data_IF_106102501940
#
_entry.id   IF_106102501940
#
_cell.length_a   1.000
_cell.length_b   1.000
_cell.length_c   1.000
_cell.angle_alpha   90.00
_cell.angle_beta   90.00
_cell.angle_gamma   90.00
#
_symmetry.space_group_name_H-M   'P 1'
#
loop_
_entity.id
_entity.type
_entity.pdbx_description
1 polymer ?
#
# COMPACT_ATOMS: atom_id res chain seq x y z
N UNK A 1 -10.61 0.80 -35.95
CA UNK A 1 -10.35 1.20 -34.65
C UNK A 1 -11.17 1.17 -33.08
N UNK A 2 -11.56 0.05 -32.53
CA UNK A 2 -12.05 0.29 -31.38
C UNK A 2 -11.93 1.72 -30.03
N UNK A 3 -11.46 2.91 -30.73
CA UNK A 3 -11.25 4.01 -29.80
C UNK A 3 -11.19 3.37 -28.36
N UNK A 4 -12.98 3.56 -27.99
CA UNK A 4 -13.40 3.54 -26.51
C UNK A 4 -12.59 2.65 -25.80
N UNK A 5 -12.41 1.16 -26.26
CA UNK A 5 -12.01 0.53 -25.50
C UNK A 5 -10.34 0.93 -24.62
N UNK A 6 -9.67 1.48 -25.83
CA UNK A 6 -8.07 1.50 -25.71
C UNK A 6 -8.28 2.95 -24.79
N UNK A 7 -8.94 3.77 -24.95
CA UNK A 7 -9.25 4.72 -23.94
C UNK A 7 -9.25 4.26 -22.49
N UNK A 8 -10.45 3.40 -22.13
CA UNK A 8 -10.77 3.00 -20.82
C UNK A 8 -9.18 2.05 -20.25
N UNK A 9 -8.51 1.09 -20.93
CA UNK A 9 -7.28 0.83 -20.63
C UNK A 9 -6.11 1.86 -20.40
N UNK A 10 -6.28 2.54 -20.91
CA UNK A 10 -4.90 3.47 -20.68
C UNK A 10 -4.97 4.95 -19.48
N UNK A 11 -6.69 4.80 -19.58
CA UNK A 11 -7.28 5.62 -18.45
C UNK A 11 -7.50 5.21 -17.14
N UNK A 12 -8.05 4.17 -17.05
CA UNK A 12 -8.43 3.48 -15.57
C UNK A 12 -7.52 2.21 -15.34
N UNK A 13 -7.46 1.16 -16.64
CA UNK A 13 -6.90 0.19 -16.02
C UNK A 13 -5.68 0.00 -15.40
N UNK A 14 -4.44 0.44 -16.94
CA UNK A 14 -3.11 0.59 -16.50
C UNK A 14 -2.93 1.10 -15.55
N UNK A 15 -3.12 2.96 -15.69
CA UNK A 15 -2.55 3.22 -13.87
C UNK A 15 -3.42 3.21 -12.96
N UNK A 16 -4.34 2.38 -12.90
CA UNK A 16 -4.98 1.88 -11.30
C UNK A 16 -3.95 0.31 -11.18
N UNK A 17 -3.97 -0.37 -12.11
CA UNK A 17 -2.68 -1.58 -11.68
C UNK A 17 -1.46 -0.49 -11.64
N UNK A 18 -0.92 -0.40 -12.19
CA UNK A 18 0.54 0.39 -11.94
C UNK A 18 0.74 0.83 -10.36
N UNK A 19 -0.46 1.66 -9.67
CA UNK A 19 -1.23 2.23 -8.45
C UNK A 19 -0.97 1.05 -7.55
N UNK A 20 -1.79 -0.12 -7.67
CA UNK A 20 -1.65 -1.38 -6.72
C UNK A 20 -0.36 -1.91 -7.36
N UNK A 21 0.53 -1.86 -8.50
CA UNK A 21 1.97 -2.81 -8.13
C UNK A 21 3.10 -2.16 -7.30
N UNK A 22 2.59 -0.47 -7.41
CA UNK A 22 3.61 0.41 -6.60
C UNK A 22 3.73 0.31 -4.94
N UNK A 23 1.72 0.17 -5.17
CA UNK A 23 2.03 0.30 -3.17
C UNK A 23 2.18 -0.76 -2.56
N UNK A 24 1.74 -2.34 -3.36
CA UNK A 24 1.78 -3.31 -2.47
C UNK A 24 3.54 -3.32 -2.51
N UNK A 25 4.34 -3.23 -3.45
CA UNK A 25 5.84 -2.78 -3.21
C UNK A 25 6.74 -2.01 -2.51
N UNK A 26 5.96 -1.02 -2.22
CA UNK A 26 5.73 0.05 -0.60
C UNK A 26 5.80 -0.51 0.41
N UNK A 27 4.44 -1.28 0.57
CA UNK A 27 4.09 -2.05 1.70
C UNK A 27 4.98 -2.97 2.04
N UNK A 28 5.66 -4.02 1.09
CA UNK A 28 6.56 -5.22 1.69
C UNK A 28 7.71 -4.14 2.13
N UNK A 29 7.98 -3.48 1.50
CA UNK A 29 9.10 -2.93 2.29
C UNK A 29 8.98 -1.89 3.20
N UNK A 30 8.11 -1.35 3.90
CA UNK A 30 7.37 -0.51 5.02
C UNK A 30 7.26 -1.63 5.90
N UNK A 31 6.43 -2.58 5.55
CA UNK A 31 6.07 -3.87 6.49
C UNK A 31 7.53 -4.53 7.25
N UNK A 32 8.71 -4.77 6.10
CA UNK A 32 9.88 -5.19 6.72
C UNK A 32 10.16 -4.15 7.98
N UNK A 33 10.24 -2.86 7.45
CA UNK A 33 10.91 -1.60 8.29
C UNK A 33 10.34 -1.96 10.02
N UNK A 34 8.85 -2.00 9.51
CA UNK A 34 8.28 -2.04 10.59
C UNK A 34 8.52 -2.92 11.82
N UNK A 35 8.64 -4.23 10.91
CA UNK A 35 8.67 -5.37 12.10
C UNK A 35 10.05 -5.58 12.84
N UNK A 36 11.28 -4.77 11.85
CA UNK A 36 12.83 -4.52 12.89
C UNK A 36 12.24 -3.54 13.76
N UNK A 37 11.70 -2.40 13.43
CA UNK A 37 11.08 -1.41 14.78
C UNK A 37 10.39 -1.79 16.33
N UNK A 38 9.52 -2.93 15.47
CA UNK A 38 9.19 -3.43 16.85
C UNK A 38 9.68 -4.34 17.44
N UNK A 39 10.50 -5.18 16.85
CA UNK A 39 11.63 -6.20 17.66
C UNK A 39 12.85 -5.72 18.27
N UNK A 40 13.22 -4.15 17.66
CA UNK A 40 14.01 -3.39 18.60
C UNK A 40 13.15 -2.99 19.53
N UNK A 41 11.72 -2.44 19.45
CA UNK A 41 10.88 -2.44 21.10
C UNK A 41 10.72 -3.22 21.91
N UNK A 42 10.71 -4.58 21.66
CA UNK A 42 10.53 -5.63 22.34
C UNK A 42 11.75 -5.95 22.91
N UNK A 43 12.85 -5.88 22.45
CA UNK A 43 14.14 -6.44 23.02
C UNK A 43 14.64 -5.24 24.35
N UNK A 44 14.23 -4.03 23.91
CA UNK A 44 14.04 -2.70 24.65
C UNK A 44 13.61 -2.97 25.87
N UNK A 45 12.52 -3.39 25.95
CA UNK A 45 10.93 -3.37 27.01
C UNK A 45 11.51 -4.36 27.82
N UNK A 46 12.01 -5.74 27.48
CA UNK A 46 12.35 -6.81 28.26
C UNK A 46 14.01 -6.45 28.70
N UNK A 47 14.57 -5.69 28.48
CA UNK A 47 15.61 -5.42 28.95
C UNK A 47 15.30 -4.66 30.23
N UNK A 48 16.21 -5.00 31.92
CA UNK A 48 15.38 -4.59 32.95
C UNK A 48 16.01 -3.23 33.42
N UNK A 49 17.42 -2.52 32.19
CA UNK A 49 18.07 -1.55 32.55
C UNK A 49 17.45 -0.40 31.61
N UNK A 50 16.58 -0.22 30.37
CA UNK A 50 16.08 0.81 29.85
C UNK A 50 15.73 2.00 30.21
N UNK A 51 16.14 2.80 29.14
CA UNK A 51 15.88 4.82 29.38
C UNK A 51 14.29 4.89 29.10
N UNK A 52 13.45 5.32 29.82
CA UNK A 52 12.12 5.60 29.66
C UNK A 52 12.06 6.70 28.31
N UNK A 53 13.40 7.14 28.38
CA UNK A 53 12.87 8.19 26.75
C UNK A 53 12.89 7.65 25.63
N UNK A 54 14.10 7.03 25.67
CA UNK A 54 15.17 5.87 24.60
C UNK A 54 13.49 4.73 23.99
N UNK A 55 12.81 4.16 24.62
CA UNK A 55 11.98 3.51 24.87
C UNK A 55 10.65 4.44 24.14
N UNK A 56 9.83 5.52 24.31
CA UNK A 56 9.62 6.35 24.00
C UNK A 56 9.59 6.69 22.90
N UNK A 57 11.11 6.97 22.15
CA UNK A 57 11.43 6.99 20.64
C UNK A 57 11.52 6.37 19.55
N UNK A 58 11.92 5.46 20.00
CA UNK A 58 11.81 3.69 19.75
C UNK A 58 10.21 3.58 19.12
N UNK A 59 9.34 3.61 20.09
CA UNK A 59 7.70 3.86 19.64
C UNK A 59 7.32 4.69 18.80
N UNK A 60 7.81 5.68 18.79
CA UNK A 60 7.44 7.45 17.60
C UNK A 60 7.91 6.51 16.03
N UNK A 61 8.84 6.49 16.28
CA UNK A 61 9.91 6.05 15.10
C UNK A 61 8.77 4.75 14.26
N UNK A 62 8.57 3.82 14.98
CA UNK A 62 7.78 2.96 14.85
C UNK A 62 5.94 2.73 14.20
N UNK A 63 5.46 3.96 14.98
CA UNK A 63 4.43 4.36 15.05
C UNK A 63 4.54 5.07 13.32
N UNK A 64 5.24 5.81 12.96
CA UNK A 64 5.64 6.10 11.36
C UNK A 64 5.77 4.96 10.17
N UNK A 65 6.30 4.21 11.09
CA UNK A 65 5.87 2.96 9.73
C UNK A 65 4.45 2.32 9.47
N UNK A 66 4.13 2.36 11.14
CA UNK A 66 2.63 1.39 10.58
C UNK A 66 2.02 2.52 9.75
N UNK A 67 1.82 3.92 10.14
CA UNK A 67 1.20 4.74 8.81
C UNK A 67 1.65 4.02 7.65
N UNK A 68 3.13 4.56 7.29
CA UNK A 68 3.41 4.07 6.02
C UNK A 68 2.76 2.85 5.68
N UNK A 69 2.80 1.79 5.96
CA UNK A 69 2.07 0.38 6.00
C UNK A 69 0.65 0.83 5.35
N UNK A 70 0.03 1.28 6.56
CA UNK A 70 -1.97 1.89 6.37
C UNK A 70 -1.83 2.43 5.00
N UNK A 71 -0.92 3.20 4.69
CA UNK A 71 -0.97 4.18 3.54
C UNK A 71 -0.92 3.45 2.35
N UNK A 72 0.27 2.71 2.10
CA UNK A 72 0.40 1.85 1.18
C UNK A 72 -0.75 0.93 0.68
N UNK A 73 -1.61 0.08 2.03
CA UNK A 73 -2.49 -0.48 1.87
C UNK A 73 -3.51 0.04 1.04
N UNK A 74 -3.92 1.25 1.86
CA UNK A 74 -5.12 1.88 1.48
C UNK A 74 -5.15 2.08 -0.28
N UNK A 75 -3.99 3.10 -0.13
CA UNK A 75 -3.40 3.12 -1.96
C UNK A 75 -3.30 2.27 -2.88
N UNK A 76 -2.73 0.76 -2.54
CA UNK A 76 -3.00 -0.76 -3.11
C UNK A 76 -4.57 -0.21 -3.17
N UNK A 77 -5.21 -0.37 -2.07
CA UNK A 77 -6.96 -0.81 -2.22
C UNK A 77 -7.99 0.57 -3.21
N UNK A 78 -7.14 1.46 -3.00
CA UNK A 78 -7.95 2.39 -4.23
C UNK A 78 -7.29 2.00 -5.85
N UNK A 79 -6.49 2.12 -5.73
CA UNK A 79 -5.79 1.26 -7.47
C UNK A 79 -6.91 0.04 -7.66
N UNK A 80 -6.79 -0.84 -6.96
CA UNK A 80 -7.84 -1.83 -6.89
C UNK A 80 -9.39 -1.62 -7.60
N UNK A 81 -9.63 -0.78 -6.42
CA UNK A 81 -11.15 -0.24 -7.32
C UNK A 81 -10.87 0.50 -8.88
N UNK A 82 -9.83 1.35 -8.96
CA UNK A 82 -9.69 1.90 -10.22
C UNK A 82 -9.50 1.32 -11.33
N UNK A 83 -8.91 0.34 -11.15
CA UNK A 83 -8.76 -0.79 -12.32
C UNK A 83 -10.16 -1.87 -12.25
N UNK A 84 -10.47 -2.46 -11.68
CA UNK A 84 -11.54 -2.79 -11.89
C UNK A 84 -12.83 -2.21 -12.58
N UNK A 85 -13.20 -1.14 -11.97
CA UNK A 85 -14.32 -0.07 -12.41
C UNK A 85 -13.66 -0.05 -13.83
N UNK A 86 -12.60 0.05 -14.86
CA UNK A 86 -12.29 0.19 -15.89
C UNK A 86 -12.11 -1.31 -16.76
N UNK A 87 -11.92 -2.56 -15.83
CA UNK A 87 -12.05 -3.60 -16.66
C UNK A 87 -13.67 -3.94 -16.47
N UNK A 88 -14.77 -3.46 -15.67
CA UNK A 88 -16.05 -3.35 -16.04
C UNK A 88 -16.69 -2.80 -17.04
N UNK A 89 -16.19 -1.48 -17.32
CA UNK A 89 -16.23 -0.67 -18.56
C UNK A 89 -16.28 -1.39 -19.67
N UNK A 90 -14.94 -2.21 -19.25
CA UNK A 90 -14.87 -3.00 -21.02
C UNK A 90 -15.12 -3.83 -21.50
N UNK A 91 -15.55 -4.53 -20.11
CA UNK A 91 -16.46 -6.14 -20.36
C UNK A 91 -18.30 -5.28 -20.97
N UNK A 92 -18.49 -4.16 -20.29
CA UNK A 92 -19.87 -3.76 -20.71
C UNK A 92 -19.95 -3.53 -21.97
N UNK A 93 -18.62 -2.76 -22.40
CA UNK A 93 -18.61 -2.43 -24.28
C UNK A 93 -18.52 -3.18 -25.23
N UNK A 94 -18.01 -4.07 -24.42
CA UNK A 94 -18.03 -6.20 -25.46
C UNK A 94 -19.07 -6.29 -25.24
N UNK A 95 -19.77 -6.09 -24.11
CA UNK A 95 -21.66 -7.03 -24.49
C UNK A 95 -22.49 -6.24 -25.37
N UNK A 96 -22.28 -5.11 -25.57
CA UNK A 96 -23.04 -3.69 -26.66
C UNK A 96 -22.81 -4.03 -28.00
N UNK A 97 -21.51 -4.51 -27.97
CA UNK A 97 -21.36 -4.84 -29.83
C UNK A 97 -21.39 -6.14 -30.10
#
# INVERSE_FOLDING_TARGET
MKIRPVILLFTLVVPGFLVVLISLYFFAVDYNALIKAETYIEKIANDKKFDKGTLQFAYHRALAHRINVFADATWGLLGGVITAVGIHGLVMLKQKD
#
